data_IF_201133145616
#
_entry.id   IF_201133145616
#
_cell.length_a   1.000
_cell.length_b   1.000
_cell.length_c   1.000
_cell.angle_alpha   90.00
_cell.angle_beta   90.00
_cell.angle_gamma   90.00
#
_symmetry.space_group_name_H-M   'P 1'
#
loop_
_entity.id
_entity.type
_entity.pdbx_description
1 polymer ?
#
# COMPACT_ATOMS: atom_id res chain seq x y z
N UNK A 1 21.12 25.40 -9.20
CA UNK A 1 21.12 24.09 -8.60
C UNK A 1 19.94 23.34 -9.42
N UNK A 2 20.06 22.41 -10.60
CA UNK A 2 19.45 21.40 -11.44
C UNK A 2 18.99 20.53 -10.79
N UNK A 3 17.77 20.14 -10.13
CA UNK A 3 16.82 19.64 -9.57
C UNK A 3 16.39 18.19 -10.05
N UNK A 4 16.93 18.36 -11.28
CA UNK A 4 17.51 17.14 -12.26
C UNK A 4 18.69 16.47 -11.99
N UNK A 5 19.50 16.95 -11.33
CA UNK A 5 20.97 16.07 -10.79
C UNK A 5 20.65 15.48 -10.12
N UNK A 6 19.79 15.66 -8.87
CA UNK A 6 19.72 15.52 -7.29
C UNK A 6 18.32 14.12 -7.26
N UNK A 7 17.89 13.99 -8.38
CA UNK A 7 16.44 12.62 -9.25
C UNK A 7 17.15 12.04 -9.80
N UNK A 8 17.91 10.60 -9.59
CA UNK A 8 18.30 9.86 -10.50
C UNK A 8 17.23 9.70 -11.36
N UNK A 9 17.51 9.83 -12.91
CA UNK A 9 16.47 9.91 -13.81
C UNK A 9 15.67 8.49 -13.57
N UNK A 10 14.25 8.45 -13.39
CA UNK A 10 13.50 7.54 -13.26
C UNK A 10 13.38 6.53 -14.58
N UNK A 11 14.33 5.57 -14.25
CA UNK A 11 14.76 4.57 -15.60
C UNK A 11 14.11 2.91 -14.56
N UNK A 12 13.17 3.11 -15.01
CA UNK A 12 12.40 1.78 -14.76
C UNK A 12 13.00 0.91 -15.77
N UNK A 13 13.59 -0.03 -15.98
CA UNK A 13 14.20 -1.08 -16.96
C UNK A 13 13.02 -2.33 -16.67
N UNK A 14 12.38 -3.07 -17.54
CA UNK A 14 11.51 -3.96 -17.30
C UNK A 14 11.94 -4.72 -17.26
N UNK A 15 12.89 -5.36 -15.83
CA UNK A 15 14.08 -6.33 -15.66
C UNK A 15 13.09 -7.21 -14.56
N UNK A 16 13.62 -8.52 -14.18
CA UNK A 16 12.93 -9.55 -13.52
C UNK A 16 12.67 -9.55 -12.29
N UNK A 17 13.09 -8.41 -11.42
CA UNK A 17 13.33 -7.82 -9.70
C UNK A 17 11.58 -6.94 -10.04
N UNK A 18 11.64 -5.58 -11.40
CA UNK A 18 10.48 -4.99 -11.13
C UNK A 18 9.33 -5.90 -11.57
N UNK A 19 9.32 -6.94 -12.20
CA UNK A 19 8.33 -8.08 -12.64
C UNK A 19 7.92 -8.78 -11.31
N UNK A 20 9.08 -9.04 -10.83
CA UNK A 20 9.07 -10.11 -9.33
C UNK A 20 8.09 -9.43 -8.47
N UNK A 21 8.52 -7.89 -8.40
CA UNK A 21 7.83 -6.91 -7.18
C UNK A 21 6.32 -6.45 -7.48
N UNK A 22 6.19 -6.42 -8.61
CA UNK A 22 4.50 -6.09 -9.42
C UNK A 22 3.84 -7.52 -9.18
N UNK A 23 4.74 -8.77 -9.56
CA UNK A 23 3.63 -9.98 -9.34
C UNK A 23 3.32 -10.17 -7.74
N UNK A 24 3.97 -9.79 -6.77
CA UNK A 24 3.84 -9.46 -5.16
C UNK A 24 2.82 -8.45 -4.88
N UNK A 25 2.87 -7.55 -5.46
CA UNK A 25 2.04 -6.19 -5.22
C UNK A 25 0.50 -6.58 -5.73
N UNK A 26 0.22 -7.06 -6.63
CA UNK A 26 -0.95 -7.70 -7.16
C UNK A 26 -1.45 -9.14 -6.57
N UNK A 27 -0.60 -9.90 -5.95
CA UNK A 27 -0.92 -10.65 -5.15
C UNK A 27 -1.46 -10.04 -3.62
N UNK A 28 -0.72 -9.56 -3.10
CA UNK A 28 -0.52 -8.79 -1.44
C UNK A 28 -2.25 -7.83 -1.79
N UNK A 29 -2.68 -7.37 -2.75
CA UNK A 29 -4.06 -6.31 -2.85
C UNK A 29 -5.20 -7.71 -2.49
N UNK A 30 -5.52 -8.74 -3.10
CA UNK A 30 -6.69 -9.06 -2.54
C UNK A 30 -6.33 -9.75 -1.30
N UNK A 31 -4.86 -10.12 -1.12
CA UNK A 31 -4.74 -10.82 0.36
C UNK A 31 -4.91 -9.61 1.79
N UNK A 32 -4.50 -8.25 1.45
CA UNK A 32 -4.65 -6.79 2.24
C UNK A 32 -6.14 -6.88 2.45
N UNK A 33 -6.92 -6.85 0.99
CA UNK A 33 -8.15 -6.60 0.99
C UNK A 33 -9.04 -7.54 2.29
N UNK A 34 -8.92 -8.32 1.70
CA UNK A 34 -9.44 -9.65 2.52
C UNK A 34 -9.48 -9.70 3.98
N UNK A 35 -8.02 -9.74 3.92
CA UNK A 35 -7.80 -9.27 5.96
C UNK A 35 -8.32 -8.20 6.03
N UNK A 36 -8.27 -7.13 5.96
CA UNK A 36 -9.07 -5.97 6.26
C UNK A 36 -10.18 -5.64 6.22
N UNK A 37 -11.23 -6.32 5.41
CA UNK A 37 -12.27 -6.52 5.63
C UNK A 37 -13.10 -7.31 6.49
N UNK A 38 -12.36 -8.63 7.27
CA UNK A 38 -12.39 -9.19 7.81
C UNK A 38 -11.81 -9.00 9.56
N UNK A 39 -11.36 -8.06 9.55
CA UNK A 39 -10.20 -7.51 11.17
C UNK A 39 -11.49 -5.94 11.30
N UNK A 40 -11.92 -5.46 10.17
CA UNK A 40 -12.33 -4.14 10.73
C UNK A 40 -14.15 -3.95 10.59
N UNK A 41 -14.74 -3.62 11.33
CA UNK A 41 -15.95 -3.69 11.81
C UNK A 41 -16.32 -2.70 11.10
N UNK A 42 -16.39 -2.35 9.38
CA UNK A 42 -16.38 -0.95 9.16
C UNK A 42 -17.94 -0.30 8.45
N UNK A 43 -18.49 0.59 8.86
CA UNK A 43 -19.45 1.29 8.44
C UNK A 43 -19.58 1.72 7.02
N UNK A 44 -17.96 2.01 6.93
CA UNK A 44 -18.00 2.71 5.62
C UNK A 44 -16.79 2.01 4.93
N UNK A 45 -17.50 1.02 3.63
CA UNK A 45 -15.91 0.05 3.14
C UNK A 45 -15.12 0.74 2.44
N UNK A 46 -15.28 2.10 1.71
CA UNK A 46 -14.76 2.73 0.94
C UNK A 46 -13.67 3.36 1.42
N UNK A 47 -13.52 3.14 2.37
CA UNK A 47 -11.93 3.74 3.62
C UNK A 47 -11.04 2.89 3.51
N UNK A 48 -11.86 1.50 3.69
CA UNK A 48 -10.54 0.24 4.25
C UNK A 48 -9.81 0.00 2.85
N UNK A 49 -10.91 0.28 1.66
CA UNK A 49 -10.43 -0.02 0.31
C UNK A 49 -8.97 0.96 -0.08
N UNK A 50 -9.61 1.84 0.22
CA UNK A 50 -8.62 2.95 -0.03
C UNK A 50 -7.31 3.42 0.99
N UNK A 51 -7.31 3.16 1.90
CA UNK A 51 -6.63 2.84 2.84
C UNK A 51 -5.21 1.50 2.30
N UNK A 52 -6.29 0.05 2.27
CA UNK A 52 -5.35 -0.41 1.89
C UNK A 52 -4.47 -0.45 0.44
N UNK A 53 -5.13 -0.01 -0.78
CA UNK A 53 -4.41 0.40 -1.90
C UNK A 53 -3.30 1.28 -1.98
N UNK A 54 -3.59 2.54 -0.91
CA UNK A 54 -2.70 3.45 -0.70
C UNK A 54 -1.70 2.52 0.26
N UNK A 55 -1.64 1.54 1.05
CA UNK A 55 -1.04 1.15 1.75
C UNK A 55 0.06 0.05 0.98
N UNK A 56 -0.64 -0.47 0.01
CA UNK A 56 0.08 -1.45 -1.00
C UNK A 56 0.78 -0.62 -2.13
N UNK A 57 0.63 0.87 -2.02
CA UNK A 57 0.76 1.38 -3.37
C UNK A 57 2.56 1.71 -2.82
N UNK A 58 2.19 2.24 -1.30
CA UNK A 58 3.56 2.81 -1.09
C UNK A 58 4.79 1.27 -0.59
N UNK A 59 4.20 0.10 -0.70
CA UNK A 59 4.82 -1.14 -0.18
C UNK A 59 5.75 -0.94 -1.34
N UNK A 60 5.12 -0.88 -2.74
CA UNK A 60 5.38 -1.01 -3.99
C UNK A 60 6.42 0.14 -4.57
N UNK A 61 6.20 1.07 -4.16
CA UNK A 61 6.92 1.92 -4.59
C UNK A 61 8.50 2.07 -3.24
N UNK A 62 8.40 1.25 -2.22
CA UNK A 62 9.11 1.49 -1.18
C UNK A 62 10.62 0.39 -2.06
N UNK A 63 9.18 -0.27 -2.40
CA UNK A 63 10.86 -2.24 -3.05
C UNK A 63 11.22 -1.24 -4.45
N UNK A 64 10.79 -0.72 -5.36
CA UNK A 64 10.99 0.07 -6.14
C UNK A 64 12.58 0.76 -5.70
N UNK A 65 12.62 1.75 -4.51
CA UNK A 65 12.83 2.54 -3.97
C UNK A 65 14.56 1.88 -3.52
N UNK A 66 13.92 0.56 -2.97
CA UNK A 66 15.59 -0.41 -1.86
C UNK A 66 16.04 -1.70 -2.74
N UNK A 67 15.14 -1.81 -3.72
CA UNK A 67 15.99 -3.18 -4.32
C UNK A 67 16.07 -3.54 -5.77
N UNK A 68 14.74 -2.36 -6.70
CA UNK A 68 14.75 -1.82 -7.92
C UNK A 68 15.53 -0.62 -8.43
N UNK A 69 15.57 0.18 -9.32
CA UNK A 69 16.20 1.45 -10.04
C UNK A 69 15.12 1.91 -9.22
N UNK A 70 14.83 2.77 -8.56
CA UNK A 70 14.36 3.94 -8.55
C UNK A 70 15.29 4.55 -7.74
N UNK A 71 16.66 4.34 -7.32
CA UNK A 71 17.25 5.20 -6.80
C UNK A 71 18.49 5.14 -7.41
N UNK A 72 18.68 3.76 -7.89
CA UNK A 72 20.23 3.20 -8.36
C UNK A 72 19.81 2.97 -9.72
N UNK A 73 20.96 3.27 -10.48
CA UNK A 73 20.93 2.97 -12.16
C UNK A 73 20.82 2.07 -12.87
N UNK A 74 21.20 0.46 -11.33
CA UNK A 74 21.26 -0.92 -11.66
C UNK A 74 20.76 -1.57 -10.46
N UNK A 75 20.13 -2.42 -10.63
CA UNK A 75 19.36 -3.09 -9.73
C UNK A 75 20.53 -3.79 -8.69
N UNK A 76 20.50 -3.99 -7.49
CA UNK A 76 21.79 -4.48 -6.81
C UNK A 76 22.09 -5.47 -7.00
N UNK A 77 23.65 -5.54 -6.86
CA UNK A 77 24.73 -6.65 -7.49
C UNK A 77 24.22 -7.86 -6.79
N UNK A 78 23.37 -8.89 -7.28
CA UNK A 78 23.16 -10.00 -6.56
C UNK A 78 21.37 -10.27 -6.46
N UNK A 79 20.99 -9.17 -6.57
CA UNK A 79 19.13 -9.13 -6.47
C UNK A 79 18.51 -10.69 -7.13
N UNK A 80 18.22 -11.66 -6.27
CA UNK A 80 17.19 -12.38 -6.39
C UNK A 80 15.97 -12.04 -6.81
N UNK A 81 15.61 -12.16 -7.80
CA UNK A 81 14.38 -11.64 -8.05
C UNK A 81 12.91 -12.72 -7.19
N UNK A 82 13.41 -14.54 -6.91
CA UNK A 82 12.76 -14.84 -5.77
C UNK A 82 12.81 -14.03 -4.87
N UNK A 83 13.45 -13.09 -4.09
CA UNK A 83 13.81 -12.92 -2.80
C UNK A 83 12.93 -11.45 -3.40
N UNK A 84 12.91 -10.64 -4.01
CA UNK A 84 12.14 -9.66 -4.10
C UNK A 84 10.70 -9.50 -4.47
N UNK A 85 10.57 -11.26 -4.73
CA UNK A 85 8.89 -11.32 -5.29
C UNK A 85 8.40 -11.47 -3.97
N UNK A 86 8.78 -12.57 -2.90
CA UNK A 86 8.50 -12.97 -1.43
C UNK A 86 8.30 -11.74 -0.51
N UNK A 87 9.81 -11.01 -1.07
CA UNK A 87 9.81 -9.33 0.05
C UNK A 87 8.35 -8.54 -0.43
N UNK A 88 8.33 -8.64 -1.36
CA UNK A 88 6.78 -7.37 -2.08
C UNK A 88 5.77 -8.03 -1.44
N UNK A 89 5.67 -9.60 -1.40
CA UNK A 89 4.09 -10.13 -0.86
C UNK A 89 3.88 -9.36 0.49
N UNK A 90 5.13 -9.52 1.11
CA UNK A 90 5.04 -9.40 2.62
C UNK A 90 4.93 -8.02 2.93
N UNK A 91 5.70 -7.37 2.46
CA UNK A 91 5.81 -5.63 2.89
C UNK A 91 4.93 -4.79 2.22
N UNK A 92 4.36 -5.47 1.18
CA UNK A 92 2.58 -4.80 0.56
C UNK A 92 1.83 -5.03 1.38
N UNK A 93 1.68 -6.22 1.61
CA UNK A 93 0.67 -6.93 2.37
C UNK A 93 0.81 -6.27 4.17
N UNK A 94 1.62 -5.93 4.73
CA UNK A 94 1.93 -5.42 6.07
C UNK A 94 1.51 -4.13 5.90
N UNK A 95 2.10 -3.15 4.83
CA UNK A 95 1.59 -1.54 4.80
C UNK A 95 0.03 -1.40 4.73
N UNK A 96 -0.29 -1.93 3.53
CA UNK A 96 -1.89 -2.18 3.04
C UNK A 96 -2.44 -2.73 4.08
N UNK A 97 -2.58 -3.59 5.14
CA UNK A 97 -3.51 -3.84 6.18
C UNK A 97 -2.78 -3.07 6.96
N UNK A 98 -2.16 -2.33 7.72
CA UNK A 98 -1.49 -0.98 8.29
C UNK A 98 -2.07 -0.02 8.37
N UNK A 99 -2.24 0.40 6.88
CA UNK A 99 -2.88 1.96 5.89
C UNK A 99 -4.31 1.69 6.42
N UNK A 100 -4.88 0.27 6.03
CA UNK A 100 -6.38 0.32 5.82
C UNK A 100 -6.59 -0.02 7.52
N UNK A 101 -6.11 0.16 8.60
CA UNK A 101 -6.58 -0.34 9.78
C UNK A 101 -6.02 1.21 10.18
N UNK A 102 -5.24 2.35 9.96
CA UNK A 102 -5.21 3.52 10.77
C UNK A 102 -5.93 4.32 9.63
N UNK A 103 -6.55 4.27 8.23
CA UNK A 103 -7.50 4.76 7.93
C UNK A 103 -8.58 4.84 8.44
N UNK A 104 -9.09 3.44 9.12
CA UNK A 104 -10.35 2.75 9.65
C UNK A 104 -10.02 3.89 11.44
N UNK A 105 -9.18 3.57 11.66
CA UNK A 105 -9.41 4.71 13.16
C UNK A 105 -9.13 5.88 13.47
N UNK A 106 -9.05 6.32 12.28
CA UNK A 106 -8.81 7.82 11.74
C UNK A 106 -10.15 7.88 11.69
N UNK A 107 -11.25 7.36 10.27
CA UNK A 107 -12.69 7.84 10.66
C UNK A 107 -13.46 7.59 11.53
N UNK A 108 -13.06 6.65 12.05
CA UNK A 108 -13.95 6.19 13.64
C UNK A 108 -13.63 7.07 14.51
N UNK A 109 -12.52 8.01 14.80
CA UNK A 109 -12.16 9.00 15.65
C UNK A 109 -13.00 10.10 15.11
N UNK A 110 -13.05 10.81 13.67
CA UNK A 110 -13.17 11.62 12.92
C UNK A 110 -14.96 11.89 13.03
N UNK A 111 -15.41 10.55 13.14
CA UNK A 111 -16.87 10.31 12.75
C UNK A 111 -17.42 9.90 14.23
N UNK A 112 -16.94 9.80 15.34
CA UNK A 112 -17.40 9.77 16.74
C UNK A 112 -18.56 11.02 17.37
N UNK A 113 -18.35 12.08 16.61
CA UNK A 113 -19.34 12.54 16.66
C UNK A 113 -20.75 12.35 16.39
N UNK A 114 -20.64 12.26 14.77
CA UNK A 114 -22.06 12.07 13.95
C UNK A 114 -22.42 10.46 14.22
N UNK A 115 -21.55 9.52 15.00
CA UNK A 115 -22.02 8.21 15.92
C UNK A 115 -22.91 8.28 17.17
N UNK A 116 -22.62 9.92 17.50
CA UNK A 116 -22.97 10.32 18.88
C UNK A 116 -24.56 10.82 19.00
N UNK A 117 -24.93 11.58 17.20
CA UNK A 117 -26.34 11.88 16.71
C UNK A 117 -27.03 10.56 16.01
N UNK A 118 -27.64 9.48 17.00
CA UNK A 118 -28.61 8.66 15.99
C UNK A 118 -29.57 9.45 15.59
N UNK A 119 -29.65 9.21 14.40
CA UNK A 119 -30.80 10.23 13.23
C UNK A 119 -31.89 10.65 13.89
N UNK A 120 -31.32 11.86 15.02
CA UNK A 120 -33.24 12.23 15.51
C UNK A 120 -33.77 12.97 14.19
N UNK A 121 -34.89 12.63 13.96
CA UNK A 121 -35.66 12.63 12.33
C UNK A 121 -35.86 11.74 11.76
N UNK A 122 -36.72 9.99 11.75
CA UNK A 122 -37.42 10.24 10.82
C UNK A 122 -38.70 9.00 11.30
N UNK A 123 -39.05 9.71 11.93
CA UNK A 123 -40.57 8.66 12.28
C UNK A 123 -41.79 9.85 13.02
N UNK A 124 -42.17 9.89 11.34
CA UNK A 124 -43.49 10.25 11.89
C UNK A 124 -44.58 9.76 12.36
#
# INVERSE_FOLDING_TARGET
MDLSQLLPALKIPIDGTFIAGLCGFILALPVSLFLAFWLSEVKNRMTVVMGAFAGAVLGFLAILGLVGTLIFDQPLPNANPAATFFGSVLLCSVLAVSAAIILDLIVARRNRRDYRRPSAVAHE
#
